data_IF_106521763584
#
_entry.id   IF_106521763584
#
_cell.length_a   1.000
_cell.length_b   1.000
_cell.length_c   1.000
_cell.angle_alpha   90.00
_cell.angle_beta   90.00
_cell.angle_gamma   90.00
#
_symmetry.space_group_name_H-M   'P 1'
#
loop_
_entity.id
_entity.type
_entity.pdbx_description
1 polymer ?
#
# COMPACT_ATOMS: atom_id res chain seq x y z
N UNK A 1 -17.02 57.06 43.51
CA UNK A 1 -18.41 56.95 42.76
C UNK A 1 -17.99 56.21 41.39
N UNK A 2 -18.50 55.16 41.83
CA UNK A 2 -18.65 53.72 40.50
C UNK A 2 -19.11 54.76 39.22
N UNK A 3 -18.54 53.81 38.42
CA UNK A 3 -18.89 52.88 37.15
C UNK A 3 -18.15 52.40 36.61
N UNK A 4 -17.91 51.04 36.29
CA UNK A 4 -18.35 49.68 35.92
C UNK A 4 -17.22 49.41 34.33
N UNK A 5 -16.39 48.42 35.48
CA UNK A 5 -16.18 47.44 34.31
C UNK A 5 -16.67 47.43 33.58
N UNK A 6 -16.16 47.15 31.90
CA UNK A 6 -16.32 46.58 30.41
C UNK A 6 -15.48 45.80 30.53
N UNK A 7 -15.41 44.16 31.12
CA UNK A 7 -14.98 43.41 30.82
C UNK A 7 -16.31 42.96 29.28
N UNK A 8 -15.59 43.10 28.36
CA UNK A 8 -15.78 43.11 26.79
C UNK A 8 -15.06 41.51 26.64
N UNK A 9 -15.63 40.27 27.34
CA UNK A 9 -16.34 38.96 26.57
C UNK A 9 -14.92 39.03 25.28
N UNK A 10 -13.87 37.93 26.12
CA UNK A 10 -13.75 37.05 24.90
C UNK A 10 -14.76 36.30 24.48
N UNK A 11 -14.99 36.49 22.86
CA UNK A 11 -15.98 35.89 22.24
C UNK A 11 -15.56 34.17 22.77
N UNK A 12 -16.55 33.38 23.09
CA UNK A 12 -16.75 31.77 23.23
C UNK A 12 -16.24 31.14 21.72
N UNK A 13 -16.17 31.60 20.90
CA UNK A 13 -15.80 31.08 19.37
C UNK A 13 -14.77 30.93 19.08
N UNK A 14 -14.00 31.19 19.76
CA UNK A 14 -12.38 30.80 19.03
C UNK A 14 -11.46 29.63 20.01
N UNK A 15 -12.32 28.74 20.54
CA UNK A 15 -11.45 27.67 21.42
C UNK A 15 -11.53 26.29 20.51
N UNK A 16 -11.30 26.73 18.91
CA UNK A 16 -11.09 25.57 18.47
C UNK A 16 -9.89 25.44 18.79
N UNK A 17 -9.74 24.43 19.17
CA UNK A 17 -8.32 23.53 19.34
C UNK A 17 -7.36 23.48 18.01
N UNK A 18 -6.19 24.32 18.48
CA UNK A 18 -5.44 24.36 17.67
C UNK A 18 -4.54 22.68 17.27
N UNK A 19 -5.10 22.04 16.58
CA UNK A 19 -3.96 21.24 15.57
C UNK A 19 -3.21 21.22 14.73
N UNK A 20 -1.83 20.89 15.20
CA UNK A 20 -0.91 20.86 14.24
C UNK A 20 -1.12 20.35 13.05
N UNK A 21 -0.73 20.23 12.41
CA UNK A 21 -0.46 20.12 11.18
C UNK A 21 0.49 19.39 10.36
N UNK A 22 0.70 18.21 9.93
CA UNK A 22 1.48 17.48 9.44
C UNK A 22 1.61 17.37 7.81
N UNK A 23 2.41 17.29 7.51
CA UNK A 23 3.06 17.05 6.16
C UNK A 23 3.37 15.66 5.85
N UNK A 24 2.41 14.51 4.41
CA UNK A 24 2.21 13.22 4.37
C UNK A 24 2.52 12.89 3.12
N UNK A 25 2.53 12.10 2.44
CA UNK A 25 2.88 11.85 1.39
C UNK A 25 2.30 10.34 0.68
N UNK A 26 1.47 10.25 -0.10
CA UNK A 26 0.58 8.77 -0.18
C UNK A 26 0.87 8.20 -1.87
N UNK A 27 1.50 7.54 -1.95
CA UNK A 27 1.98 6.75 -3.19
C UNK A 27 0.94 5.41 -3.70
N UNK A 28 0.88 5.47 -5.03
CA UNK A 28 0.32 4.44 -5.30
C UNK A 28 1.07 3.88 -6.93
N UNK A 29 1.47 2.98 -6.97
CA UNK A 29 2.05 2.13 -8.45
C UNK A 29 1.94 1.57 -9.01
N UNK A 30 0.81 1.52 -10.52
CA UNK A 30 0.95 0.59 -11.28
C UNK A 30 1.80 0.17 -12.39
N UNK A 31 1.60 -0.75 -13.28
CA UNK A 31 3.06 -0.80 -14.09
C UNK A 31 2.74 0.67 -15.08
N UNK A 32 1.41 0.93 -15.21
CA UNK A 32 1.18 1.78 -16.20
C UNK A 32 0.39 3.67 -15.83
N UNK A 33 0.96 3.54 -15.00
CA UNK A 33 0.55 4.56 -13.91
C UNK A 33 1.00 4.81 -12.93
N UNK A 34 1.65 5.94 -12.16
CA UNK A 34 1.92 5.91 -10.75
C UNK A 34 1.58 7.42 -9.97
N UNK A 35 1.62 7.48 -8.50
CA UNK A 35 0.77 8.85 -8.55
C UNK A 35 1.92 9.05 -6.87
N UNK A 36 2.35 9.84 -6.62
CA UNK A 36 2.58 10.51 -5.19
C UNK A 36 2.11 11.60 -4.90
N UNK A 37 1.25 11.81 -3.36
CA UNK A 37 0.02 13.11 -3.56
C UNK A 37 0.27 13.22 -1.92
N UNK A 38 1.30 14.64 -2.13
CA UNK A 38 1.62 15.20 -1.11
C UNK A 38 0.18 16.18 -0.39
N UNK A 39 -0.01 16.22 0.81
CA UNK A 39 -1.42 16.67 1.61
C UNK A 39 -0.52 16.74 2.84
N UNK A 40 -1.53 18.28 3.56
CA UNK A 40 -1.49 18.19 5.23
C UNK A 40 -3.10 17.61 5.89
N UNK A 41 -2.07 17.35 6.50
CA UNK A 41 -3.67 16.70 7.45
C UNK A 41 -3.29 16.79 9.43
N UNK A 42 -4.54 16.63 9.87
CA UNK A 42 -4.18 16.79 11.32
C UNK A 42 -3.38 15.91 12.23
N UNK A 43 -2.27 16.35 12.78
CA UNK A 43 -1.81 15.38 13.79
C UNK A 43 -2.64 14.93 14.62
N UNK A 44 -2.14 13.45 14.46
CA UNK A 44 -3.04 11.98 14.83
C UNK A 44 -3.95 11.57 13.94
N UNK A 45 -4.08 12.34 12.69
CA UNK A 45 -4.27 11.50 11.84
C UNK A 45 -3.84 9.88 11.57
N UNK A 46 -4.82 9.12 11.18
CA UNK A 46 -4.41 7.70 10.66
C UNK A 46 -4.11 7.69 9.31
N UNK A 47 -3.50 6.34 9.28
CA UNK A 47 -3.27 5.97 7.91
C UNK A 47 -4.48 5.80 6.76
N UNK A 48 -5.47 5.20 7.21
CA UNK A 48 -6.75 5.04 6.63
C UNK A 48 -7.28 6.77 6.40
N UNK A 49 -7.47 7.37 6.94
CA UNK A 49 -7.82 8.89 7.28
C UNK A 49 -7.04 9.77 6.04
N UNK A 50 -5.96 9.73 6.26
CA UNK A 50 -4.85 10.27 5.10
C UNK A 50 -5.04 9.67 3.85
N UNK A 51 -5.31 8.31 3.32
CA UNK A 51 -5.23 7.56 2.12
C UNK A 51 -7.02 8.55 1.32
N UNK A 52 -8.14 8.60 2.72
CA UNK A 52 -9.51 9.45 2.03
C UNK A 52 -8.51 10.37 1.54
N UNK A 53 -8.45 10.98 2.52
CA UNK A 53 -7.54 12.80 2.84
C UNK A 53 -7.13 13.01 1.32
N UNK A 54 -6.00 11.82 0.97
CA UNK A 54 -5.78 12.02 -0.36
C UNK A 54 -6.15 12.43 -1.58
N UNK A 55 -7.24 11.87 -1.54
CA UNK A 55 -7.85 11.75 -2.57
C UNK A 55 -7.36 10.38 -4.05
N UNK A 56 -6.32 9.41 -3.47
CA UNK A 56 -6.06 8.58 -4.48
C UNK A 56 -6.67 7.70 -4.41
N UNK A 57 -8.02 7.55 -3.84
CA UNK A 57 -8.92 6.32 -4.76
C UNK A 57 -9.81 6.94 -5.30
N UNK A 58 -10.21 8.07 -5.68
CA UNK A 58 -10.88 8.36 -6.61
C UNK A 58 -9.56 8.66 -8.05
N UNK A 59 -8.66 8.61 -8.04
CA UNK A 59 -7.54 8.43 -9.68
C UNK A 59 -7.57 7.15 -9.64
N UNK A 60 -7.26 5.96 -8.71
CA UNK A 60 -7.51 4.81 -8.81
C UNK A 60 -8.66 3.56 -8.35
N UNK A 61 -9.13 3.19 -9.24
CA UNK A 61 -10.60 2.41 -8.93
C UNK A 61 -10.26 1.00 -8.35
N UNK A 62 -8.72 0.64 -8.27
CA UNK A 62 -8.66 -0.64 -8.01
C UNK A 62 -8.07 -0.54 -6.49
N UNK A 63 -8.42 0.49 -5.95
CA UNK A 63 -7.67 0.72 -4.44
C UNK A 63 -8.56 0.07 -3.62
N UNK A 64 -8.83 -1.12 -2.92
CA UNK A 64 -9.80 -1.11 -1.64
C UNK A 64 -9.10 -1.61 -0.84
N UNK A 65 -9.97 0.01 -0.13
CA UNK A 65 -9.49 -0.24 1.41
C UNK A 65 -9.67 -1.54 2.21
N UNK A 66 -8.67 -1.72 3.05
CA UNK A 66 -8.58 -2.55 3.53
C UNK A 66 -7.84 -4.06 2.82
N UNK A 67 -8.28 -4.42 1.74
CA UNK A 67 -7.70 -5.54 1.18
C UNK A 67 -6.31 -5.33 0.56
N UNK A 68 -6.19 -4.05 0.24
CA UNK A 68 -4.33 -3.69 -0.45
C UNK A 68 -3.69 -3.38 1.00
N UNK A 69 -2.40 -4.18 0.87
CA UNK A 69 -1.85 -3.65 2.41
C UNK A 69 -1.10 -2.60 1.89
N UNK A 70 -0.91 -1.68 3.32
CA UNK A 70 -0.28 -0.70 2.95
C UNK A 70 1.17 -0.96 4.21
N UNK A 71 2.01 0.40 4.00
CA UNK A 71 3.44 0.61 4.33
C UNK A 71 3.68 1.99 4.79
N UNK A 72 4.71 2.23 5.66
CA UNK A 72 5.46 3.40 5.67
C UNK A 72 6.73 3.39 5.99
N UNK A 73 7.44 3.98 4.62
CA UNK A 73 9.28 4.10 4.89
C UNK A 73 9.03 2.01 4.57
N UNK A 74 9.03 1.62 3.41
CA UNK A 74 9.14 0.22 3.35
C UNK A 74 8.75 -1.14 4.66
N UNK A 75 8.46 -0.13 5.90
CA UNK A 75 7.41 -1.08 7.18
C UNK A 75 6.02 -1.12 6.76
N UNK A 76 5.65 -2.71 6.56
CA UNK A 76 4.10 -2.82 6.95
C UNK A 76 3.23 -1.70 7.95
N UNK A 77 2.56 -1.11 8.12
CA UNK A 77 1.69 -0.55 8.88
C UNK A 77 0.13 -0.99 8.87
N UNK A 78 -0.74 -0.71 9.63
CA UNK A 78 -2.26 -0.79 9.58
C UNK A 78 -2.33 0.48 9.33
N UNK A 79 -3.57 0.57 8.84
CA UNK A 79 -5.05 1.56 8.72
C UNK A 79 -4.93 2.55 9.92
N UNK A 80 -5.17 1.86 11.06
CA UNK A 80 -4.99 2.28 12.50
C UNK A 80 -4.36 3.25 12.57
N UNK A 81 -2.65 2.88 12.19
CA UNK A 81 -1.58 3.65 12.63
C UNK A 81 -1.69 5.32 12.72
N UNK A 82 -1.19 5.62 13.13
CA UNK A 82 -1.06 7.50 13.47
C UNK A 82 0.00 7.58 12.89
N UNK A 83 0.34 8.60 11.85
CA UNK A 83 1.12 9.16 11.06
C UNK A 83 1.41 10.26 12.04
N UNK A 84 3.59 10.10 11.02
CA UNK A 84 4.27 10.80 11.69
C UNK A 84 4.25 12.43 10.73
N UNK A 85 5.18 13.60 10.64
CA UNK A 85 5.22 14.09 10.20
C UNK A 85 6.05 13.65 8.94
N UNK A 86 5.96 13.99 7.92
CA UNK A 86 6.90 13.45 6.18
C UNK A 86 7.12 12.10 6.20
N UNK A 87 6.32 11.36 6.76
CA UNK A 87 5.57 9.88 6.59
C UNK A 87 5.19 9.99 5.12
N UNK A 88 5.81 8.31 4.46
CA UNK A 88 5.26 8.15 3.59
C UNK A 88 4.34 7.29 3.30
N UNK A 89 2.90 6.97 3.27
CA UNK A 89 2.14 5.86 2.71
C UNK A 89 2.38 5.18 1.34
N UNK A 90 3.25 3.78 1.31
CA UNK A 90 2.87 2.70 0.05
C UNK A 90 1.61 2.00 0.29
N UNK A 91 1.08 2.02 -0.90
CA UNK A 91 -0.21 1.31 -0.95
C UNK A 91 0.23 0.30 -1.41
N UNK A 92 0.26 -1.45 -1.59
CA UNK A 92 0.76 -2.21 -2.47
C UNK A 92 -0.23 -3.11 -2.79
N UNK A 93 -0.34 -3.29 -4.22
CA UNK A 93 -0.89 -4.12 -4.85
C UNK A 93 -1.15 -5.31 -4.79
N UNK A 94 -2.48 -5.74 -4.64
CA UNK A 94 -3.19 -7.40 -4.15
C UNK A 94 -2.08 -8.57 -5.25
N UNK A 95 -1.96 -9.67 -4.57
CA UNK A 95 -1.09 -10.99 -5.57
C UNK A 95 -2.45 -11.47 -6.61
N UNK A 96 -2.15 -11.17 -7.91
CA UNK A 96 -3.17 -11.75 -8.92
C UNK A 96 -3.10 -13.17 -9.10
N UNK A 97 -2.29 -13.93 -8.29
CA UNK A 97 -1.78 -15.00 -8.18
C UNK A 97 -1.68 -15.89 -6.85
N UNK A 98 -2.04 -17.30 -6.45
CA UNK A 98 -1.11 -17.71 -5.30
C UNK A 98 -0.11 -17.96 -6.05
N UNK A 99 1.14 -17.59 -5.17
CA UNK A 99 2.63 -17.90 -5.71
C UNK A 99 2.81 -19.58 -6.08
N UNK A 100 2.13 -20.57 -5.36
CA UNK A 100 1.91 -21.98 -4.76
C UNK A 100 1.18 -22.16 -6.36
N UNK A 101 -0.01 -22.04 -6.98
CA UNK A 101 -0.34 -22.19 -7.89
C UNK A 101 0.44 -21.97 -9.38
N UNK A 102 0.95 -20.86 -9.47
CA UNK A 102 1.76 -20.06 -10.40
C UNK A 102 2.93 -21.29 -10.22
N UNK A 103 3.27 -21.33 -9.86
CA UNK A 103 4.75 -22.63 -9.28
C UNK A 103 4.43 -23.90 -10.25
N UNK A 104 2.98 -24.44 -9.90
CA UNK A 104 2.52 -25.55 -9.94
C UNK A 104 1.84 -25.73 -11.38
N UNK A 105 1.71 -24.59 -11.86
CA UNK A 105 1.22 -24.95 -13.51
C UNK A 105 2.48 -24.69 -14.37
N UNK A 106 3.40 -23.71 -13.99
CA UNK A 106 4.90 -23.81 -14.55
C UNK A 106 5.71 -24.87 -13.98
N UNK A 107 5.66 -25.73 -13.27
CA UNK A 107 6.18 -27.36 -13.49
C UNK A 107 5.15 -28.02 -14.18
N UNK A 108 3.92 -28.30 -14.19
CA UNK A 108 3.41 -29.12 -14.99
C UNK A 108 3.43 -28.96 -16.47
N UNK A 109 3.70 -26.96 -16.99
CA UNK A 109 3.82 -26.94 -18.42
C UNK A 109 5.51 -27.23 -18.90
N UNK A 110 6.33 -27.21 -17.69
CA UNK A 110 7.72 -27.68 -17.74
C UNK A 110 7.91 -29.39 -18.47
N UNK A 111 6.86 -30.05 -17.85
CA UNK A 111 6.79 -31.74 -18.01
C UNK A 111 6.23 -31.51 -19.26
N UNK A 112 4.78 -31.06 -19.51
CA UNK A 112 4.20 -31.40 -20.70
C UNK A 112 5.12 -30.75 -22.06
N UNK A 113 6.13 -29.74 -21.87
CA UNK A 113 7.05 -29.28 -23.04
C UNK A 113 8.24 -30.09 -22.92
N UNK A 114 8.46 -31.19 -22.28
CA UNK A 114 9.23 -31.90 -22.17
C UNK A 114 10.80 -31.48 -20.96
N UNK A 115 10.44 -29.94 -21.00
CA UNK A 115 12.08 -29.23 -20.43
C UNK A 115 12.24 -30.12 -19.04
N UNK A 116 11.23 -30.89 -18.13
CA UNK A 116 11.37 -31.62 -16.95
C UNK A 116 11.30 -32.81 -17.52
N UNK A 117 11.25 -33.97 -16.35
CA UNK A 117 11.25 -35.08 -16.57
C UNK A 117 9.62 -35.40 -15.44
N UNK A 118 8.71 -35.81 -15.50
CA UNK A 118 7.42 -36.27 -15.19
C UNK A 118 7.55 -36.79 -13.51
N UNK A 119 8.55 -37.70 -13.49
CA UNK A 119 8.51 -38.60 -12.31
C UNK A 119 9.51 -38.06 -10.97
N UNK A 120 10.63 -36.93 -11.85
CA UNK A 120 11.66 -36.71 -10.98
C UNK A 120 11.72 -34.82 -10.83
N UNK A 121 10.91 -34.32 -11.71
CA UNK A 121 10.92 -32.79 -11.51
C UNK A 121 12.58 -32.11 -12.56
N UNK A 122 13.59 -33.06 -12.49
CA UNK A 122 14.68 -33.15 -12.63
C UNK A 122 14.68 -32.63 -14.36
N UNK A 123 15.83 -32.13 -15.04
CA UNK A 123 16.09 -31.91 -16.12
C UNK A 123 16.19 -33.57 -17.12
N UNK A 124 15.39 -33.56 -18.46
CA UNK A 124 15.08 -34.70 -18.64
C UNK A 124 16.79 -35.28 -19.60
N UNK A 125 17.28 -36.46 -18.68
CA UNK A 125 17.75 -36.94 -19.83
C UNK A 125 17.57 -37.83 -20.73
N UNK A 126 18.81 -37.30 -21.67
CA UNK A 126 18.38 -37.54 -23.33
C UNK A 126 19.45 -39.44 -23.09
N UNK A 127 18.74 -40.19 -23.19
CA UNK A 127 19.17 -41.45 -23.31
C UNK A 127 19.94 -41.36 -24.90
N UNK A 128 21.02 -41.07 -24.72
CA UNK A 128 21.62 -40.84 -25.55
C UNK A 128 21.56 -42.57 -26.78
N UNK A 129 21.29 -42.12 -28.04
CA UNK A 129 21.36 -42.92 -29.04
C UNK A 129 22.26 -44.52 -28.89
N UNK A 130 22.04 -45.76 -28.42
CA UNK A 130 22.81 -46.88 -28.86
C UNK A 130 24.15 -46.49 -29.62
N UNK A 131 24.52 -46.76 -29.69
CA UNK A 131 26.20 -46.73 -30.66
C UNK A 131 26.05 -48.08 -31.16
N UNK A 132 25.51 -48.52 -32.02
CA UNK A 132 25.37 -49.92 -33.02
C UNK A 132 27.27 -49.81 -33.00
N UNK A 133 27.68 -51.07 -32.16
CA UNK A 133 28.86 -51.98 -32.61
C UNK A 133 28.47 -53.62 -32.85
#
# INVERSE_FOLDING_TARGET
>A
MSDKDVAATKSEADEAAYVEQIQIEVVYGLSHKQELITVMVDEGTTVEQAIIASGITELFDDIELGKNKVGIWNRAAKYTDVLADLDRIEIYRPLIADPKEVRKRRAEKAVEEGRANKITGGRPVKLGAKGDK
#
